data_IF_607375249565
#
_entry.id   IF_607375249565
#
_cell.length_a   1.000
_cell.length_b   1.000
_cell.length_c   1.000
_cell.angle_alpha   90.00
_cell.angle_beta   90.00
_cell.angle_gamma   90.00
#
_symmetry.space_group_name_H-M   'P 1'
#
loop_
_entity.id
_entity.type
_entity.pdbx_description
1 polymer ?
#
# COMPACT_ATOMS: atom_id res chain seq x y z
N UNK A 1 -13.89 2.09 10.99
CA UNK A 1 -12.57 2.55 10.49
C UNK A 1 -11.59 1.82 9.88
N UNK A 2 -10.59 2.41 8.89
CA UNK A 2 -9.57 1.44 8.27
C UNK A 2 -8.34 1.89 9.32
N UNK A 3 -7.57 0.93 9.44
CA UNK A 3 -6.35 0.92 10.44
C UNK A 3 -5.01 1.04 8.88
N UNK A 4 -4.20 1.46 8.93
CA UNK A 4 -3.03 1.65 7.30
C UNK A 4 -2.17 1.57 8.36
N UNK A 5 -1.16 0.26 8.25
CA UNK A 5 0.30 0.07 8.67
C UNK A 5 1.34 -0.53 8.06
N UNK A 6 2.29 0.44 8.45
CA UNK A 6 3.31 0.20 7.60
C UNK A 6 4.44 1.70 7.86
N UNK A 7 5.52 1.66 6.90
CA UNK A 7 6.81 2.58 7.01
C UNK A 7 5.68 4.22 6.51
N UNK A 8 6.26 5.38 7.00
CA UNK A 8 6.29 6.50 6.32
C UNK A 8 7.62 7.03 6.42
N UNK A 9 8.24 7.63 5.45
CA UNK A 9 9.53 7.70 4.64
C UNK A 9 9.66 9.39 4.67
N UNK A 10 10.73 9.35 4.09
CA UNK A 10 11.18 10.71 2.83
C UNK A 10 12.11 10.07 1.66
N UNK A 11 11.04 10.56 -0.01
CA UNK A 11 11.65 9.86 -0.53
C UNK A 11 12.83 11.11 -1.28
N UNK A 12 14.38 10.94 -1.32
CA UNK A 12 14.89 12.06 -1.56
C UNK A 12 15.55 11.73 -3.40
N UNK A 13 14.84 12.75 -3.90
CA UNK A 13 15.56 11.96 -5.11
C UNK A 13 16.75 13.16 -5.57
N UNK A 14 17.70 12.59 -6.13
CA UNK A 14 18.90 13.08 -6.17
C UNK A 14 18.95 13.51 -7.82
N UNK A 15 18.98 14.50 -8.48
CA UNK A 15 18.92 14.94 -9.79
C UNK A 15 20.23 14.89 -10.24
N UNK A 16 20.74 14.53 -11.73
CA UNK A 16 22.27 14.48 -12.24
C UNK A 16 22.85 16.01 -11.85
N UNK A 17 22.36 17.32 -12.28
CA UNK A 17 23.09 18.53 -11.80
C UNK A 17 23.02 18.71 -10.11
N UNK A 18 22.97 17.31 -8.99
CA UNK A 18 23.30 18.15 -8.18
C UNK A 18 22.20 18.09 -6.80
N UNK A 19 21.03 18.37 -7.60
CA UNK A 19 20.04 19.30 -6.55
C UNK A 19 18.98 18.24 -6.21
N UNK A 20 18.60 17.94 -4.74
CA UNK A 20 18.65 17.37 -3.89
C UNK A 20 16.74 17.78 -3.82
N UNK A 21 15.56 16.99 -4.01
CA UNK A 21 14.14 17.45 -3.72
C UNK A 21 13.65 15.89 -2.76
N UNK A 22 13.35 16.42 -1.34
CA UNK A 22 12.52 15.53 -0.57
C UNK A 22 10.98 15.76 -0.35
N UNK A 23 10.50 14.36 -1.15
CA UNK A 23 9.02 14.26 -0.43
C UNK A 23 8.69 13.48 0.21
N UNK A 24 7.96 13.20 0.80
CA UNK A 24 7.24 12.07 1.74
C UNK A 24 6.36 11.89 0.96
N UNK A 25 6.82 9.92 1.59
CA UNK A 25 6.28 8.50 1.17
C UNK A 25 6.45 7.43 1.79
N UNK A 26 6.47 6.42 0.90
CA UNK A 26 6.03 5.76 1.90
C UNK A 26 4.59 4.50 1.69
N UNK A 27 4.72 3.60 0.88
CA UNK A 27 3.27 3.19 0.05
C UNK A 27 2.18 3.09 1.22
N UNK A 28 2.49 2.75 3.01
CA UNK A 28 1.01 2.48 4.12
C UNK A 28 0.81 4.41 4.28
N UNK A 29 2.01 5.48 4.12
CA UNK A 29 1.66 6.48 4.48
C UNK A 29 1.37 7.32 3.21
N UNK A 30 1.21 6.99 1.81
CA UNK A 30 0.36 7.00 1.10
C UNK A 30 -0.80 6.65 0.78
N UNK A 31 -1.13 5.29 1.06
CA UNK A 31 -2.71 5.07 1.25
C UNK A 31 -3.50 5.58 2.62
N UNK A 32 -2.77 6.26 3.48
CA UNK A 32 -3.75 6.82 4.52
C UNK A 32 -4.11 7.94 4.69
N UNK A 33 -3.16 8.55 3.38
CA UNK A 33 -3.45 10.03 3.35
C UNK A 33 -4.38 9.91 2.11
N UNK A 34 -4.43 9.02 1.19
CA UNK A 34 -5.56 9.04 0.10
C UNK A 34 -6.92 9.17 0.62
N UNK A 35 -7.09 7.79 1.49
CA UNK A 35 -8.20 7.66 2.53
C UNK A 35 -8.70 8.72 2.97
N UNK A 36 -8.07 9.25 3.51
CA UNK A 36 -7.96 10.73 4.97
C UNK A 36 -8.92 11.55 3.78
N UNK A 37 -8.39 11.84 2.96
CA UNK A 37 -8.84 13.27 1.37
C UNK A 37 -9.51 12.62 0.86
N UNK A 38 -10.05 11.09 1.08
CA UNK A 38 -11.53 11.17 0.61
C UNK A 38 -12.35 10.91 1.46
N UNK A 39 -12.13 11.46 2.51
CA UNK A 39 -13.37 11.63 3.55
C UNK A 39 -13.61 10.47 4.31
N UNK A 40 -12.43 8.95 4.57
CA UNK A 40 -12.39 7.72 4.99
C UNK A 40 -12.17 8.06 6.28
N UNK A 41 -13.07 7.99 7.47
CA UNK A 41 -12.26 7.27 8.82
C UNK A 41 -10.94 6.09 8.50
N UNK A 42 -9.82 7.06 8.75
CA UNK A 42 -8.54 5.71 8.74
C UNK A 42 -7.85 6.70 9.73
N UNK A 43 -6.71 5.72 10.62
CA UNK A 43 -5.64 5.90 11.42
C UNK A 43 -4.44 4.93 10.79
N UNK A 44 -3.35 5.78 11.06
CA UNK A 44 -2.17 5.54 10.76
C UNK A 44 -1.21 4.89 12.15
N UNK A 45 -0.78 3.45 11.62
CA UNK A 45 -0.36 2.59 12.33
C UNK A 45 1.15 2.28 11.98
N UNK A 46 2.10 2.93 12.42
CA UNK A 46 3.62 2.98 11.78
C UNK A 46 4.34 3.90 12.94
N UNK A 47 5.89 3.60 12.70
CA UNK A 47 6.75 4.72 13.61
C UNK A 47 7.05 5.66 12.89
N UNK A 48 7.21 7.12 13.74
CA UNK A 48 7.72 8.45 12.96
C UNK A 48 8.44 8.86 13.94
N UNK A 49 9.67 9.76 13.12
CA UNK A 49 10.54 10.28 13.83
C UNK A 49 10.42 11.63 14.37
N UNK A 50 10.55 12.45 15.52
CA UNK A 50 10.49 13.63 16.12
C UNK A 50 11.34 14.59 14.89
N UNK A 51 12.14 14.18 14.45
CA UNK A 51 13.10 14.96 13.46
C UNK A 51 12.33 15.92 12.38
N UNK A 52 13.04 16.96 11.74
CA UNK A 52 12.11 17.54 10.99
C UNK A 52 11.22 16.86 9.80
N UNK A 53 11.86 15.97 9.48
CA UNK A 53 11.31 15.00 8.14
C UNK A 53 9.80 14.53 9.31
N UNK A 54 10.01 13.82 10.18
CA UNK A 54 8.92 13.03 10.55
C UNK A 54 7.88 13.85 11.27
N UNK A 55 8.44 15.56 11.59
CA UNK A 55 7.20 16.65 11.87
C UNK A 55 6.36 16.59 10.59
N UNK A 56 6.82 16.72 9.53
CA UNK A 56 6.18 16.71 8.26
C UNK A 56 5.33 15.89 7.51
N UNK A 57 5.84 14.82 8.09
CA UNK A 57 5.03 13.00 7.91
C UNK A 57 4.18 13.67 8.59
N UNK A 58 3.98 13.78 10.07
CA UNK A 58 2.51 13.61 10.88
C UNK A 58 1.75 14.92 10.66
N UNK A 59 2.77 15.88 10.44
CA UNK A 59 1.24 17.37 9.93
C UNK A 59 0.96 16.83 8.75
N UNK A 60 1.55 16.41 7.42
CA UNK A 60 0.73 15.92 6.17
C UNK A 60 -0.79 14.84 6.47
N UNK A 61 -0.24 14.16 7.49
CA UNK A 61 -1.28 12.92 7.60
C UNK A 61 -2.66 13.53 8.82
N UNK A 62 -2.28 14.67 9.86
CA UNK A 62 -3.52 15.32 10.12
C UNK A 62 -3.91 16.33 9.47
N UNK A 63 -3.33 16.73 8.44
CA UNK A 63 -3.94 17.83 7.39
C UNK A 63 -4.93 16.81 6.43
N UNK A 64 -4.77 15.90 6.35
CA UNK A 64 -5.64 14.99 4.91
C UNK A 64 -6.53 13.74 6.12
N UNK A 65 -6.70 14.47 7.35
CA UNK A 65 -7.83 13.82 8.17
C UNK A 65 -7.12 12.33 8.96
N UNK A 66 -6.22 11.71 8.53
CA UNK A 66 -5.79 10.46 9.58
C UNK A 66 -5.52 11.01 10.63
N UNK A 67 -6.02 9.68 12.02
CA UNK A 67 -6.04 9.74 13.25
C UNK A 67 -4.68 8.82 13.07
N UNK A 68 -3.54 10.06 14.28
CA UNK A 68 -2.38 9.66 14.98
C UNK A 68 -2.51 9.44 15.91
N UNK A 69 -3.28 8.90 16.74
CA UNK A 69 -3.59 7.97 18.16
C UNK A 69 -2.67 5.99 17.88
N UNK A 70 -1.82 5.93 17.43
CA UNK A 70 -1.89 4.66 16.88
C UNK A 70 -0.11 5.39 16.04
N UNK A 71 0.39 6.31 15.96
CA UNK A 71 1.66 7.14 15.56
C UNK A 71 2.44 6.87 16.74
N UNK A 72 3.33 5.79 16.54
CA UNK A 72 5.14 5.45 17.34
C UNK A 72 5.49 6.61 17.41
N UNK A 73 6.19 7.59 18.31
CA UNK A 73 7.09 8.76 17.90
C UNK A 73 8.54 8.02 18.75
N UNK A 74 9.59 8.30 17.89
CA UNK A 74 10.54 7.65 18.46
C UNK A 74 12.08 9.16 17.74
N UNK A 75 12.84 9.02 18.12
CA UNK A 75 14.23 10.31 18.19
C UNK A 75 15.00 9.48 16.99
N UNK A 76 14.87 8.00 16.51
CA UNK A 76 15.67 7.83 15.48
C UNK A 76 15.28 8.49 14.21
N UNK A 77 16.25 8.95 13.29
CA UNK A 77 16.21 9.62 12.42
C UNK A 77 14.59 8.81 11.01
N UNK A 78 14.49 9.86 10.82
CA UNK A 78 13.45 9.53 9.59
C UNK A 78 13.87 8.54 8.29
N UNK A 79 13.36 7.12 8.29
CA UNK A 79 14.10 6.59 6.89
C UNK A 79 13.88 7.28 5.63
N UNK A 80 15.15 7.01 5.08
CA UNK A 80 15.04 7.54 3.34
C UNK A 80 14.98 6.56 2.55
N UNK A 81 14.22 7.03 1.17
CA UNK A 81 14.69 5.89 0.13
C UNK A 81 15.18 7.14 -0.85
N UNK A 82 16.18 7.15 -1.15
CA UNK A 82 17.25 7.72 -2.03
C UNK A 82 17.10 7.42 -3.51
N UNK A 83 16.20 8.15 -4.24
CA UNK A 83 16.51 8.05 -6.08
C UNK A 83 17.49 8.69 -6.43
N UNK A 84 18.17 8.35 -7.13
CA UNK A 84 19.52 8.55 -7.94
C UNK A 84 18.99 8.40 -9.58
N UNK A 85 18.58 9.68 -9.86
CA UNK A 85 18.20 9.65 -10.99
C UNK A 85 19.56 9.98 -12.36
N UNK A 86 19.68 8.60 -13.07
CA UNK A 86 20.88 8.94 -14.59
C UNK A 86 20.71 10.18 -15.32
N UNK A 87 21.26 10.25 -16.36
CA UNK A 87 21.42 10.75 -17.54
C UNK A 87 19.96 10.69 -18.69
N UNK A 88 19.51 9.40 -18.26
CA UNK A 88 18.39 9.57 -19.13
C UNK A 88 16.44 9.25 -18.26
N UNK A 89 17.33 9.57 -17.01
CA UNK A 89 15.71 10.06 -16.19
C UNK A 89 15.23 8.59 -15.13
N UNK A 90 16.14 7.44 -16.01
CA UNK A 90 15.74 6.37 -14.76
C UNK A 90 16.68 6.91 -13.41
N UNK A 91 15.48 5.98 -12.33
CA UNK A 91 15.68 6.01 -11.46
C UNK A 91 15.97 4.30 -10.87
N UNK A 92 17.66 4.82 -9.63
CA UNK A 92 18.08 3.80 -9.03
C UNK A 92 17.65 3.83 -7.39
N UNK A 93 16.95 2.89 -6.61
CA UNK A 93 16.69 3.11 -5.36
C UNK A 93 17.85 2.45 -4.50
N UNK A 94 17.83 3.55 -3.80
CA UNK A 94 18.60 2.86 -2.39
C UNK A 94 17.90 3.18 -1.08
N UNK A 95 17.74 2.27 -0.20
CA UNK A 95 17.51 2.27 1.07
C UNK A 95 17.92 2.58 2.68
N UNK A 96 18.07 3.71 2.84
CA UNK A 96 18.64 3.98 4.70
C UNK A 96 18.01 3.51 5.63
N UNK A 97 17.85 2.35 5.99
CA UNK A 97 16.72 1.81 6.90
C UNK A 97 17.10 1.87 8.18
N UNK A 98 18.86 1.26 8.07
CA UNK A 98 19.17 0.93 9.41
C UNK A 98 19.68 1.96 10.26
N UNK A 99 18.75 2.16 11.93
CA UNK A 99 18.54 2.30 12.51
C UNK A 99 17.81 3.49 12.73
N UNK A 100 16.87 3.65 11.68
CA UNK A 100 16.07 5.07 11.45
C UNK A 100 13.95 4.66 12.02
N UNK A 101 13.75 5.57 11.90
CA UNK A 101 12.10 5.27 12.55
C UNK A 101 11.14 3.91 12.38
N UNK A 102 10.71 3.93 11.06
CA UNK A 102 10.24 2.79 10.19
C UNK A 102 10.18 1.19 10.49
N UNK A 103 11.57 0.71 10.79
CA UNK A 103 11.51 -0.46 10.98
C UNK A 103 11.72 -0.96 12.12
N UNK A 104 11.81 0.04 13.42
CA UNK A 104 11.06 -0.13 14.74
C UNK A 104 10.31 -0.34 15.16
N UNK A 105 9.07 -0.01 14.65
CA UNK A 105 7.76 -0.53 14.90
C UNK A 105 7.68 -2.15 15.97
N UNK A 106 7.40 -1.99 17.12
CA UNK A 106 7.27 -3.15 17.53
C UNK A 106 6.14 -3.60 18.51
N UNK A 107 5.82 -4.90 18.81
CA UNK A 107 4.79 -5.73 18.93
C UNK A 107 3.74 -4.83 20.02
N UNK A 108 4.25 -4.33 21.11
CA UNK A 108 3.98 -3.29 21.58
C UNK A 108 3.00 -2.37 21.07
N UNK A 109 3.32 -1.56 19.80
CA UNK A 109 2.16 -0.79 19.01
C UNK A 109 1.62 -1.38 18.63
N UNK A 110 0.96 -2.42 18.78
CA UNK A 110 -0.55 -3.46 17.67
C UNK A 110 -1.36 -3.29 18.90
N UNK A 111 -1.57 -3.44 19.93
CA UNK A 111 -1.93 -3.56 20.99
C UNK A 111 -3.54 -2.49 20.71
N UNK A 112 -3.12 -1.50 20.44
CA UNK A 112 -4.15 -0.32 20.09
C UNK A 112 -4.47 -0.79 18.86
N UNK A 113 -4.44 -0.75 18.25
CA UNK A 113 -4.71 -1.46 16.56
C UNK A 113 -6.18 -2.50 16.51
N UNK A 114 -5.54 -3.17 17.47
CA UNK A 114 -6.31 -4.95 18.10
C UNK A 114 -7.49 -4.45 19.03
N UNK A 115 -7.53 -3.36 19.69
CA UNK A 115 -8.83 -2.89 20.21
C UNK A 115 -9.43 -2.15 19.82
N UNK A 116 -9.18 -1.75 18.78
CA UNK A 116 -9.89 -0.67 17.80
C UNK A 116 -11.02 -1.83 17.37
N UNK A 117 -10.85 -2.82 17.12
CA UNK A 117 -11.29 -4.09 16.02
C UNK A 117 -11.67 -3.00 14.94
N UNK A 118 -10.91 -2.60 13.78
CA UNK A 118 -11.02 -2.29 12.63
C UNK A 118 -12.44 -2.53 11.07
N UNK A 119 -12.73 -2.03 10.74
CA UNK A 119 -13.43 -2.63 9.65
C UNK A 119 -12.24 -3.36 8.25
N UNK A 120 -11.71 -2.25 8.38
CA UNK A 120 -10.60 -2.75 7.25
C UNK A 120 -8.84 -2.78 7.81
N UNK A 121 -8.00 -3.31 7.75
CA UNK A 121 -6.78 -3.31 7.76
C UNK A 121 -5.81 -3.58 6.38
N UNK A 122 -4.84 -2.60 6.07
CA UNK A 122 -4.09 -2.21 5.35
C UNK A 122 -2.76 -2.38 5.60
N UNK A 123 -2.10 -2.87 4.80
CA UNK A 123 -0.50 -3.40 5.08
C UNK A 123 0.66 -3.77 3.78
N UNK A 124 1.77 -3.33 3.31
CA UNK A 124 2.62 -3.88 2.55
C UNK A 124 4.16 -2.98 2.37
N UNK A 125 4.01 -3.46 0.92
CA UNK A 125 5.79 -2.85 0.95
C UNK A 125 7.07 -2.96 2.02
N UNK A 126 7.48 -1.71 2.06
CA UNK A 126 8.86 -2.36 3.02
C UNK A 126 8.27 -2.93 4.71
N UNK A 127 7.03 -2.59 5.10
CA UNK A 127 6.50 -3.33 5.97
C UNK A 127 6.31 -4.81 6.39
N UNK A 128 6.80 -5.37 4.67
CA UNK A 128 7.01 -6.46 4.52
C UNK A 128 8.36 -7.20 4.76
N UNK A 129 9.11 -6.40 4.90
CA UNK A 129 10.25 -6.85 4.61
C UNK A 129 11.42 -5.95 5.83
N UNK A 130 11.26 -5.14 6.00
CA UNK A 130 12.24 -4.92 7.21
C UNK A 130 11.65 -4.87 8.94
N UNK A 131 12.60 -5.40 9.62
CA UNK A 131 12.41 -5.59 10.91
C UNK A 131 12.82 -4.67 12.45
N UNK A 132 12.14 -4.99 13.26
CA UNK A 132 11.34 -6.09 13.63
C UNK A 132 9.84 -6.01 12.92
N UNK A 133 9.48 -4.42 12.25
CA UNK A 133 7.90 -4.25 11.67
C UNK A 133 7.47 -5.19 10.72
N UNK A 134 8.04 -5.77 9.89
CA UNK A 134 7.71 -7.10 9.31
C UNK A 134 7.34 -7.98 10.27
N UNK A 135 8.32 -8.95 11.31
CA UNK A 135 7.43 -9.78 12.12
C UNK A 135 6.11 -9.07 12.90
N UNK A 136 6.48 -8.02 13.40
CA UNK A 136 4.97 -7.05 14.18
C UNK A 136 4.22 -6.85 13.37
N UNK A 137 4.16 -6.39 11.86
CA UNK A 137 2.70 -6.98 11.13
C UNK A 137 2.08 -8.06 10.34
N UNK A 138 3.04 -9.15 10.57
CA UNK A 138 2.93 -10.42 10.88
C UNK A 138 2.04 -10.93 11.57
N UNK A 139 2.72 -10.50 13.01
CA UNK A 139 1.32 -11.04 14.06
C UNK A 139 0.38 -10.14 14.24
N UNK A 140 -0.14 -9.05 13.86
CA UNK A 140 -1.12 -8.09 13.78
C UNK A 140 -2.06 -8.90 12.66
N UNK A 141 -1.52 -9.05 11.47
CA UNK A 141 -2.23 -9.70 10.63
C UNK A 141 -3.03 -11.36 11.11
N UNK A 142 -2.30 -11.97 11.94
CA UNK A 142 -2.99 -13.04 12.76
C UNK A 142 -3.94 -12.81 13.73
N UNK A 143 -3.79 -11.85 14.28
CA UNK A 143 -4.49 -11.24 15.42
C UNK A 143 -5.90 -10.43 15.39
N UNK A 144 -5.79 -9.61 13.89
CA UNK A 144 -7.48 -9.16 14.32
C UNK A 144 -7.96 -9.87 14.00
N UNK A 145 -9.66 -9.45 14.23
CA UNK A 145 -10.71 -10.38 14.42
C UNK A 145 -10.98 -10.76 12.57
N UNK A 146 -11.75 -11.61 12.45
CA UNK A 146 -12.38 -12.57 11.93
C UNK A 146 -13.03 -11.96 10.74
N UNK A 147 -13.66 -10.69 11.52
CA UNK A 147 -14.71 -9.90 10.69
C UNK A 147 -13.81 -8.32 9.95
N UNK A 148 -12.60 -8.25 10.18
CA UNK A 148 -12.07 -7.09 9.39
C UNK A 148 -11.21 -8.03 8.49
N UNK A 149 -11.65 -6.94 6.98
CA UNK A 149 -11.31 -6.91 6.06
C UNK A 149 -9.52 -6.90 5.77
N UNK A 150 -8.59 -8.01 5.51
CA UNK A 150 -7.33 -7.57 5.62
C UNK A 150 -7.15 -7.33 4.07
N UNK A 151 -6.40 -6.33 3.89
CA UNK A 151 -5.44 -5.92 2.24
C UNK A 151 -3.88 -6.33 2.16
N UNK A 152 -3.60 -6.39 1.61
CA UNK A 152 -2.13 -6.37 1.07
C UNK A 152 -1.88 -5.63 -0.18
N UNK A 153 -0.59 -4.88 -0.11
CA UNK A 153 -0.08 -4.64 -1.39
C UNK A 153 0.64 -5.13 -1.32
N UNK A 154 1.48 -5.80 -1.82
CA UNK A 154 3.06 -6.37 -1.92
C UNK A 154 4.00 -5.63 -2.14
N UNK A 155 3.76 -5.29 -3.57
CA UNK A 155 4.40 -3.37 -3.86
C UNK A 155 6.09 -3.84 -3.18
N UNK A 156 6.62 -4.91 -3.95
CA UNK A 156 7.95 -5.71 -3.55
C UNK A 156 9.45 -4.49 -3.69
N UNK A 157 10.45 -4.56 -2.84
CA UNK A 157 11.09 -4.13 -3.23
C UNK A 157 12.42 -4.94 -3.31
N UNK A 158 12.98 -5.37 -4.67
CA UNK A 158 13.97 -6.29 -4.59
C UNK A 158 15.32 -5.43 -3.83
N UNK A 159 15.60 -3.95 -4.22
CA UNK A 159 16.70 -3.41 -3.54
C UNK A 159 16.60 -3.78 -1.50
N UNK A 160 15.73 -3.50 -1.18
CA UNK A 160 15.60 -3.19 -0.11
C UNK A 160 15.36 -4.86 0.56
N UNK A 161 15.03 -6.06 -0.22
CA UNK A 161 14.62 -7.38 0.02
C UNK A 161 15.89 -8.43 0.10
N UNK A 162 17.19 -8.09 1.18
CA UNK A 162 18.53 -9.36 1.18
C UNK A 162 18.21 -10.29 0.89
N UNK A 163 16.97 -10.99 1.37
CA UNK A 163 17.08 -12.63 1.44
C UNK A 163 15.70 -13.06 0.71
N UNK A 164 15.44 -13.37 -0.68
CA UNK A 164 14.16 -13.39 -1.58
C UNK A 164 13.14 -14.51 -0.86
N UNK A 165 13.82 -15.40 -0.57
CA UNK A 165 13.41 -17.19 0.06
C UNK A 165 12.85 -16.55 1.26
N UNK A 166 13.42 -16.34 2.18
CA UNK A 166 12.55 -15.58 3.12
C UNK A 166 11.08 -14.34 3.14
N UNK A 167 11.57 -13.52 2.57
CA UNK A 167 10.49 -12.47 1.91
C UNK A 167 9.41 -13.37 1.70
N UNK A 168 9.51 -14.36 0.49
CA UNK A 168 8.50 -14.83 -0.03
C UNK A 168 7.61 -16.03 0.92
N UNK A 169 8.16 -16.21 1.53
CA UNK A 169 7.98 -17.65 2.47
C UNK A 169 6.90 -16.45 3.91
N UNK A 170 6.89 -15.51 4.24
CA UNK A 170 6.61 -14.24 5.02
C UNK A 170 5.81 -13.76 4.55
N UNK A 171 5.64 -13.12 3.09
CA UNK A 171 4.28 -13.20 1.94
C UNK A 171 3.36 -13.98 2.21
N UNK A 172 3.53 -15.74 1.45
CA UNK A 172 2.50 -16.24 1.69
C UNK A 172 2.17 -16.84 3.01
N UNK A 173 2.71 -16.74 4.45
CA UNK A 173 1.83 -17.00 5.24
C UNK A 173 0.91 -15.29 6.01
N UNK A 174 1.49 -14.20 5.27
CA UNK A 174 0.54 -13.25 5.55
C UNK A 174 -0.88 -12.97 4.29
N UNK A 175 -0.06 -13.69 3.15
CA UNK A 175 -0.91 -13.50 2.33
C UNK A 175 -2.76 -15.36 2.64
N UNK A 176 -2.19 -16.20 3.27
CA UNK A 176 -3.01 -16.87 3.94
C UNK A 176 -4.52 -16.56 4.65
N UNK A 177 -4.02 -15.40 5.04
CA UNK A 177 -5.07 -14.04 6.30
C UNK A 177 -5.68 -13.45 5.19
N UNK A 178 -5.01 -12.80 4.09
CA UNK A 178 -5.57 -11.55 2.85
C UNK A 178 -6.27 -12.07 2.62
N UNK A 179 -7.79 -11.22 2.43
CA UNK A 179 -9.20 -10.88 1.76
C UNK A 179 -8.80 -10.64 0.52
N UNK A 180 -8.12 -9.67 0.16
CA UNK A 180 -7.81 -8.23 -0.76
C UNK A 180 -6.10 -8.45 -1.16
N UNK A 181 -5.92 -9.07 -2.59
CA UNK A 181 -4.02 -8.54 -2.82
C UNK A 181 -4.22 -7.74 -3.81
N UNK A 182 -3.52 -6.84 -3.60
CA UNK A 182 -2.85 -6.22 -5.01
C UNK A 182 -1.77 -6.49 -5.02
N UNK A 183 -1.13 -6.39 -6.04
CA UNK A 183 0.14 -6.99 -7.33
C UNK A 183 -0.25 -6.34 -7.99
N UNK A 184 1.23 -5.85 -8.58
CA UNK A 184 1.83 -5.55 -10.19
C UNK A 184 2.26 -6.74 -10.61
N UNK A 185 2.39 -6.63 -11.87
CA UNK A 185 2.93 -7.59 -12.66
C UNK A 185 4.53 -7.84 -12.54
N UNK A 186 4.89 -7.34 -11.78
CA UNK A 186 6.74 -7.14 -11.63
C UNK A 186 6.68 -7.73 -10.05
N UNK A 187 5.38 -8.01 -8.95
CA UNK A 187 5.45 -8.26 -8.09
C UNK A 187 5.22 -9.74 -7.88
N UNK A 188 4.27 -10.25 -8.98
CA UNK A 188 4.47 -11.56 -9.77
C UNK A 188 5.54 -12.05 -9.84
N UNK A 189 6.35 -11.61 -10.81
CA UNK A 189 7.40 -12.06 -11.55
C UNK A 189 8.57 -12.28 -10.30
N UNK A 190 8.77 -11.49 -9.27
CA UNK A 190 9.05 -11.37 -8.07
C UNK A 190 8.96 -12.95 -7.17
N UNK A 191 7.31 -12.39 -6.80
CA UNK A 191 6.89 -13.92 -5.65
C UNK A 191 7.25 -15.26 -6.50
N UNK A 192 6.72 -15.13 -7.68
CA UNK A 192 6.74 -16.89 -8.48
C UNK A 192 7.36 -16.36 -10.00
N UNK A 193 8.90 -16.51 -9.60
CA UNK A 193 9.91 -16.66 -10.77
C UNK A 193 9.66 -17.63 -11.70
N UNK A 194 9.46 -18.96 -11.22
CA UNK A 194 9.21 -20.07 -12.09
C UNK A 194 7.83 -20.16 -12.86
N UNK A 195 7.35 -19.47 -13.06
CA UNK A 195 5.63 -19.55 -13.06
C UNK A 195 5.43 -18.01 -14.46
N UNK A 196 4.60 -18.79 -15.15
CA UNK A 196 4.23 -16.93 -16.12
C UNK A 196 3.39 -16.81 -15.55
N UNK A 197 2.88 -15.34 -15.87
CA UNK A 197 2.10 -14.38 -15.20
C UNK A 197 0.45 -15.04 -15.17
N UNK A 198 0.14 -15.99 -15.93
CA UNK A 198 -0.68 -17.04 -15.87
C UNK A 198 -1.19 -17.26 -14.84
N UNK A 199 -0.45 -18.29 -14.79
CA UNK A 199 0.06 -19.44 -13.82
C UNK A 199 0.04 -18.44 -12.20
N UNK A 200 1.30 -17.71 -12.06
CA UNK A 200 1.31 -16.65 -10.72
C UNK A 200 0.31 -16.19 -10.30
N UNK A 201 -0.73 -15.71 -11.44
CA UNK A 201 -2.09 -14.99 -11.04
C UNK A 201 -3.11 -16.12 -10.39
N UNK A 202 -3.35 -17.39 -11.14
CA UNK A 202 -4.05 -18.39 -10.12
C UNK A 202 -3.67 -18.56 -9.32
N UNK A 203 -2.49 -18.55 -9.08
CA UNK A 203 -1.60 -19.70 -7.95
C UNK A 203 -2.41 -18.39 -6.59
N UNK A 204 -1.89 -17.51 -6.48
CA UNK A 204 -2.12 -16.15 -5.51
C UNK A 204 -3.48 -16.10 -5.47
N UNK A 205 -4.75 -16.25 -6.97
CA UNK A 205 -6.11 -16.39 -6.30
C UNK A 205 -6.73 -16.81 -5.49
N UNK A 206 -6.36 -18.51 -5.62
CA UNK A 206 -6.55 -19.62 -5.54
C UNK A 206 -5.94 -20.21 -3.72
N UNK A 207 -6.52 -19.68 -2.75
CA UNK A 207 -5.66 -20.08 -2.04
C UNK A 207 -5.77 -21.44 -1.29
N UNK A 208 -4.68 -21.92 -1.08
CA UNK A 208 -5.00 -23.74 -0.83
C UNK A 208 -5.82 -24.32 0.83
N UNK A 209 -6.28 -22.96 1.13
CA UNK A 209 -7.14 -23.08 2.40
C UNK A 209 -8.26 -22.72 2.14
N UNK A 210 -8.92 -22.75 0.82
CA UNK A 210 -10.17 -22.40 0.40
C UNK A 210 -10.80 -21.13 0.78
N UNK A 211 -11.88 -20.43 0.47
CA UNK A 211 -12.54 -19.27 0.84
C UNK A 211 -12.00 -18.54 -0.51
N UNK A 212 -13.22 -17.26 -0.59
CA UNK A 212 -12.71 -16.41 -1.62
C UNK A 212 -12.21 -14.81 -1.34
N UNK A 213 -10.92 -14.63 -2.03
CA UNK A 213 -9.78 -13.55 -1.88
C UNK A 213 -10.14 -13.33 -3.57
N UNK A 214 -9.84 -11.55 -3.09
CA UNK A 214 -10.20 -10.60 -4.21
C UNK A 214 -8.34 -10.52 -4.69
N UNK A 215 -8.06 -10.90 -6.07
CA UNK A 215 -6.71 -10.45 -6.54
C UNK A 215 -7.15 -8.87 -7.73
N UNK A 216 -6.32 -8.04 -7.05
CA UNK A 216 -6.05 -6.57 -8.28
C UNK A 216 -4.81 -6.54 -8.79
N UNK A 217 -4.75 -7.37 -10.03
CA UNK A 217 -3.54 -7.21 -10.67
C UNK A 217 -2.75 -5.80 -11.35
N UNK A 218 -2.15 -5.08 -11.27
CA UNK A 218 -2.03 -3.60 -12.20
C UNK A 218 -0.33 -4.20 -12.74
N UNK A 219 -0.26 -3.22 -14.46
CA UNK A 219 0.72 -3.64 -15.12
C UNK A 219 0.28 -2.01 -15.33
N UNK A 220 0.94 -1.05 -14.56
CA UNK A 220 0.95 0.44 -15.19
C UNK A 220 0.38 0.89 -15.47
N UNK A 221 0.19 1.35 -16.97
CA UNK A 221 -0.92 1.82 -17.75
C UNK A 221 -2.04 0.93 -18.51
N UNK A 222 -1.37 -0.23 -18.27
CA UNK A 222 -2.13 -1.21 -18.68
C UNK A 222 -3.41 -2.04 -18.24
N UNK A 223 -4.32 -2.66 -18.52
CA UNK A 223 -5.32 -2.65 -18.19
C UNK A 223 -5.41 -3.49 -16.54
N UNK A 224 -6.27 -3.62 -16.22
CA UNK A 224 -6.15 -3.90 -14.08
C UNK A 224 -6.79 -5.30 -14.73
N UNK A 225 -6.73 -6.28 -14.32
CA UNK A 225 -6.97 -7.72 -13.82
C UNK A 225 -7.51 -7.72 -12.33
N UNK A 226 -8.76 -7.92 -11.67
CA UNK A 226 -9.64 -8.28 -11.33
C UNK A 226 -9.71 -9.58 -11.39
N UNK A 227 -9.35 -10.22 -10.16
CA UNK A 227 -9.59 -11.79 -9.98
C UNK A 227 -10.27 -12.04 -8.47
N UNK A 228 -11.35 -12.95 -9.01
CA UNK A 228 -12.38 -13.59 -7.58
C UNK A 228 -12.32 -15.25 -7.95
N UNK A 229 -11.72 -16.29 -7.05
CA UNK A 229 -11.48 -17.36 -7.48
C UNK A 229 -11.24 -17.56 -8.99
N UNK A 230 -11.79 -17.93 -9.87
CA UNK A 230 -11.78 -18.49 -11.27
C UNK A 230 -12.48 -17.50 -11.78
N UNK A 231 -13.15 -16.46 -11.52
CA UNK A 231 -13.63 -15.38 -12.26
C UNK A 231 -12.46 -14.04 -13.05
N UNK A 232 -11.92 -13.60 -13.56
CA UNK A 232 -11.65 -12.68 -14.15
C UNK A 232 -12.57 -11.29 -14.97
N UNK A 233 -11.92 -10.21 -14.74
CA UNK A 233 -12.37 -9.11 -14.93
C UNK A 233 -11.29 -7.84 -15.61
N UNK A 234 -11.08 -7.54 -16.87
CA UNK A 234 -10.09 -6.61 -17.41
C UNK A 234 -10.43 -5.43 -17.35
N UNK A 235 -10.25 -4.36 -16.56
CA UNK A 235 -10.79 -3.08 -15.88
C UNK A 235 -9.91 -1.90 -17.09
N UNK A 236 -9.92 -1.35 -17.90
CA UNK A 236 -9.01 -0.79 -18.58
C UNK A 236 -8.95 1.03 -17.57
N UNK A 237 -7.73 1.31 -17.75
CA UNK A 237 -6.79 2.83 -17.07
C UNK A 237 -7.45 3.49 -17.81
N UNK A 238 -8.52 4.21 -16.83
CA UNK A 238 -8.80 6.16 -17.70
C UNK A 238 -7.77 6.45 -17.74
N UNK A 239 -7.94 6.78 -19.82
CA UNK A 239 -6.58 7.66 -20.16
C UNK A 239 -6.66 9.12 -19.45
N UNK A 240 -5.47 9.19 -18.96
CA UNK A 240 -4.60 11.03 -18.19
C UNK A 240 -3.35 11.44 -18.47
N UNK A 241 -2.86 12.58 -18.65
CA UNK A 241 -1.54 13.24 -18.71
C UNK A 241 -0.70 12.74 -17.77
N UNK A 242 0.20 11.55 -17.99
CA UNK A 242 1.08 11.38 -16.94
C UNK A 242 2.24 12.24 -16.42
N UNK A 243 2.11 13.00 -15.21
CA UNK A 243 3.18 13.97 -14.48
C UNK A 243 3.83 13.19 -14.15
N UNK A 244 3.59 11.96 -13.24
CA UNK A 244 4.14 11.56 -12.05
C UNK A 244 3.39 9.98 -12.09
N UNK A 245 4.10 9.30 -11.78
CA UNK A 245 3.63 7.78 -11.64
C UNK A 245 4.13 7.29 -10.34
N UNK A 246 4.73 8.03 -9.08
CA UNK A 246 4.84 7.55 -7.75
C UNK A 246 3.73 7.84 -6.84
N UNK A 247 3.75 6.87 -5.94
CA UNK A 247 1.91 6.71 -5.57
C UNK A 247 0.56 6.41 -5.67
N UNK A 248 1.05 5.88 -7.63
CA UNK A 248 -0.73 5.45 -8.16
C UNK A 248 -1.02 4.15 -7.59
N UNK A 249 -0.27 3.25 -7.17
CA UNK A 249 -0.42 1.94 -6.59
C UNK A 249 -0.94 1.85 -5.54
N UNK A 250 -0.82 3.37 -4.34
CA UNK A 250 -0.82 3.22 -3.17
C UNK A 250 -2.43 4.29 -3.19
N UNK A 251 -2.64 4.75 -4.12
CA UNK A 251 -3.71 5.38 -4.56
C UNK A 251 -5.10 4.14 -4.78
N UNK A 252 -4.38 3.75 -5.81
CA UNK A 252 -5.52 2.77 -5.93
C UNK A 252 -6.06 1.87 -5.25
N UNK A 253 -5.18 1.31 -4.06
CA UNK A 253 -5.54 0.30 -3.42
C UNK A 253 -6.35 0.83 -2.09
N UNK A 254 -5.82 2.69 -2.28
CA UNK A 254 -6.32 2.77 -0.82
C UNK A 254 -7.97 3.29 -1.65
N UNK A 255 -8.10 3.95 -2.84
CA UNK A 255 -9.52 4.34 -3.63
C UNK A 255 -10.73 2.82 -3.36
N UNK A 256 -9.70 1.99 -3.80
CA UNK A 256 -10.32 0.04 -4.00
C UNK A 256 -10.79 0.01 -2.35
N UNK A 257 -10.43 0.60 -1.15
CA UNK A 257 -10.55 -0.22 0.06
C UNK A 257 -11.26 0.95 0.62
N UNK A 258 -11.72 2.67 0.29
CA UNK A 258 -12.06 3.51 0.59
C UNK A 258 -13.99 3.03 0.03
N UNK A 259 -13.86 2.92 -1.33
CA UNK A 259 -15.10 2.56 -1.76
C UNK A 259 -15.87 1.12 -1.25
N UNK A 260 -15.14 0.02 -0.88
CA UNK A 260 -15.29 -0.64 -0.21
C UNK A 260 -16.23 -1.00 0.83
N UNK A 261 -15.62 -0.05 2.23
CA UNK A 261 -15.36 0.06 3.19
C UNK A 261 -17.30 1.20 3.39
N UNK A 262 -17.04 2.01 2.72
CA UNK A 262 -17.45 3.53 2.42
C UNK A 262 -19.44 2.84 1.63
N UNK A 263 -19.42 1.66 1.04
CA UNK A 263 -20.38 0.97 0.56
C UNK A 263 -20.58 0.14 1.05
N UNK A 264 -20.10 0.04 2.74
CA UNK A 264 -21.11 -1.37 3.70
C UNK A 264 -20.84 -2.41 3.97
N UNK A 265 -19.71 -2.55 2.57
CA UNK A 265 -19.27 -3.57 1.84
C UNK A 265 -18.39 -4.50 2.94
N UNK A 266 -18.65 -6.00 3.50
CA UNK A 266 -18.05 -7.27 4.35
C UNK A 266 -17.40 -7.99 3.24
N UNK A 267 -16.60 -8.68 4.06
CA UNK A 267 -15.17 -9.63 3.71
C UNK A 267 -16.29 -11.44 2.76
N UNK A 268 -17.89 -11.27 2.82
CA UNK A 268 -18.65 -11.86 1.96
C UNK A 268 -18.60 -11.64 0.78
N UNK A 269 -19.20 -10.25 0.56
CA UNK A 269 -19.29 -9.33 -0.75
C UNK A 269 -18.09 -9.36 -1.80
N UNK A 270 -16.72 -10.06 -1.13
CA UNK A 270 -15.95 -10.19 -2.17
C UNK A 270 -15.92 -11.57 -2.77
N UNK A 271 -16.89 -12.73 -2.33
CA UNK A 271 -17.32 -13.30 -3.47
C UNK A 271 -18.34 -13.14 -4.98
N UNK A 272 -18.51 -11.45 -4.79
CA UNK A 272 -19.10 -11.03 -6.26
C UNK A 272 -18.30 -10.69 -7.27
N UNK A 273 -17.84 -10.69 -8.17
CA UNK A 273 -16.58 -9.79 -8.69
C UNK A 273 -17.39 -8.56 -9.26
N UNK A 274 -18.29 -8.49 -9.69
CA UNK A 274 -19.02 -6.71 -9.84
C UNK A 274 -18.71 -6.10 -8.75
N UNK A 275 -19.12 -6.51 -7.39
CA UNK A 275 -18.77 -5.51 -6.47
C UNK A 275 -17.25 -5.34 -6.23
N UNK A 276 -16.23 -6.31 -6.45
CA UNK A 276 -14.76 -5.99 -6.42
C UNK A 276 -14.61 -5.17 -7.49
N UNK A 277 -14.85 -5.65 -9.07
CA UNK A 277 -14.73 -4.77 -9.90
C UNK A 277 -15.39 -2.87 -9.72
N UNK A 278 -16.50 -2.66 -9.01
CA UNK A 278 -17.60 -1.57 -8.80
C UNK A 278 -16.37 -1.03 -7.99
N UNK A 279 -15.67 -1.60 -7.03
CA UNK A 279 -14.35 -0.89 -6.28
C UNK A 279 -13.30 -0.70 -6.74
N UNK A 280 -12.59 -1.39 -7.33
CA UNK A 280 -11.37 -0.74 -7.94
C UNK A 280 -11.76 -0.33 -8.86
N UNK A 281 -12.74 -0.02 -9.93
CA UNK A 281 -12.99 1.38 -10.95
C UNK A 281 -13.24 2.73 -10.31
N UNK A 282 -13.15 2.61 -8.68
CA UNK A 282 -13.21 4.01 -8.25
C UNK A 282 -11.94 4.48 -7.85
N UNK A 283 -10.76 3.11 -7.63
CA UNK A 283 -9.58 2.98 -7.29
C UNK A 283 -8.59 3.17 -8.28
N UNK A 284 -8.99 3.20 -9.63
CA UNK A 284 -8.11 3.67 -10.94
C UNK A 284 -8.53 4.98 -11.25
N UNK A 285 -9.87 5.21 -10.86
CA UNK A 285 -10.03 6.88 -10.84
C UNK A 285 -9.00 7.64 -10.21
N UNK A 286 -9.13 7.41 -8.84
CA UNK A 286 -8.36 7.94 -7.85
C UNK A 286 -6.94 7.72 -8.65
N UNK A 287 -6.52 6.53 -8.69
CA UNK A 287 -5.23 6.68 -9.24
C UNK A 287 -4.45 7.38 -10.58
N UNK A 288 -5.80 7.63 -11.42
CA UNK A 288 -5.58 8.14 -12.26
C UNK A 288 -5.61 9.87 -11.89
N UNK A 289 -6.16 10.32 -11.29
CA UNK A 289 -6.30 12.03 -10.77
C UNK A 289 -5.28 11.80 -10.02
N UNK A 290 -4.10 10.84 -9.52
CA UNK A 290 -2.90 11.03 -8.36
C UNK A 290 -1.71 11.28 -9.44
N UNK A 291 -1.97 10.01 -10.64
CA UNK A 291 -0.66 10.58 -11.75
C UNK A 291 -0.64 11.60 -12.47
N UNK A 292 -1.72 12.65 -12.65
CA UNK A 292 -1.55 14.05 -13.32
C UNK A 292 -1.10 15.17 -12.42
N UNK A 293 -0.41 14.76 -11.20
CA UNK A 293 0.06 15.61 -10.38
C UNK A 293 1.63 14.94 -9.90
N UNK A 294 2.60 16.13 -9.55
CA UNK A 294 3.75 15.73 -9.16
C UNK A 294 4.08 15.31 -7.95
N UNK A 295 4.46 13.97 -7.60
CA UNK A 295 4.47 13.47 -6.21
C UNK A 295 3.13 12.46 -6.17
N UNK A 296 3.68 11.63 -4.93
CA UNK A 296 1.85 10.95 -4.43
C UNK A 296 0.92 12.18 -3.86
N UNK A 297 0.44 12.86 -4.19
CA UNK A 297 -0.89 13.88 -4.21
C UNK A 297 -2.14 12.92 -4.64
N UNK A 298 -2.32 12.58 -3.76
CA UNK A 298 -3.94 11.95 -4.12
C UNK A 298 -5.25 13.33 -4.45
N UNK A 299 -6.17 13.17 -4.76
CA UNK A 299 -7.34 13.93 -5.01
C UNK A 299 -8.38 13.38 -3.53
N UNK A 300 -8.56 14.46 -3.04
CA UNK A 300 -9.53 14.90 -2.17
C UNK A 300 -11.13 14.65 -2.68
N UNK A 301 -11.93 14.57 -1.85
CA UNK A 301 -13.48 13.78 -2.25
C UNK A 301 -14.01 14.04 -2.89
N UNK A 302 -13.82 16.01 -2.68
CA UNK A 302 -14.55 17.10 -4.16
C UNK A 302 -14.22 17.26 -5.24
N UNK A 303 -12.99 16.72 -5.46
CA UNK A 303 -12.54 16.25 -7.03
C UNK A 303 -13.09 14.77 -7.68
N UNK A 304 -13.35 13.96 -6.92
CA UNK A 304 -13.89 12.62 -7.44
C UNK A 304 -15.82 13.37 -7.71
N UNK A 305 -15.91 13.90 -7.62
CA UNK A 305 -17.28 14.57 -8.00
C UNK A 305 -17.24 15.18 -9.40
N UNK A 306 -16.22 15.81 -9.97
CA UNK A 306 -16.10 16.65 -11.05
C UNK A 306 -15.64 15.85 -12.24
N UNK A 307 -16.48 14.87 -12.92
CA UNK A 307 -16.53 14.08 -14.06
C UNK A 307 -16.91 12.82 -13.68
N UNK A 308 -17.86 12.27 -12.79
CA UNK A 308 -18.89 11.60 -13.23
C UNK A 308 -19.85 11.52 -14.22
#
# INVERSE_FOLDING_TARGET
MIIVAGEALIDLIASPDGRLAAMPGGGPYNTARTIGRLGGAVAFLGRVSRDRFGQRLRANLELDGVALDLVVATDDPTTLAVAELDGSGAASYRFYTLGTSAPGLADTSIQGALARAPRALHLGTLGLVLEPMATTLEALVGRVPDTTLVMVDVNARPTATPDAVAYRARVERILARADVIKVSTDDLRFLYPDLDLQAALSAIASPASGGSRAVLCTAGGDPIVVAVGPQRVTLAVPPVEVVDTVGAGDAFGAGFLHAWVRGGRTREDLRVIDAVTAAARFGSRVAALTVGRAGAEPPYAREMEVGA
#
